data_IF_794171551000
#
_entry.id   IF_794171551000
#
_cell.length_a   1.000
_cell.length_b   1.000
_cell.length_c   1.000
_cell.angle_alpha   90.00
_cell.angle_beta   90.00
_cell.angle_gamma   90.00
#
_symmetry.space_group_name_H-M   'P 1'
#
loop_
_entity.id
_entity.type
_entity.pdbx_description
1 polymer ?
#
# COMPACT_ATOMS: atom_id res chain seq x y z
N UNK A 1 7.19 -7.45 -7.30
CA UNK A 1 7.63 -6.57 -6.95
C UNK A 1 7.41 -5.72 -5.89
N UNK A 2 7.98 -5.01 -4.52
CA UNK A 2 6.92 -4.47 -3.51
C UNK A 2 6.89 -3.01 -4.07
N UNK A 3 6.02 -2.38 -4.32
CA UNK A 3 5.53 -1.43 -4.67
C UNK A 3 5.21 0.16 -3.57
N UNK A 4 4.85 -0.02 -2.59
CA UNK A 4 4.51 0.53 -1.08
C UNK A 4 4.87 -0.15 0.07
N UNK A 5 4.88 0.51 1.08
CA UNK A 5 4.62 0.24 2.68
C UNK A 5 3.76 0.29 3.43
N UNK A 6 2.64 -0.11 3.83
CA UNK A 6 1.58 0.50 5.15
C UNK A 6 2.11 1.04 6.33
N UNK A 7 1.96 1.72 6.91
CA UNK A 7 2.87 2.34 7.65
C UNK A 7 1.38 1.94 9.16
N UNK A 8 2.10 1.96 10.17
CA UNK A 8 1.12 2.07 11.59
C UNK A 8 1.05 3.26 12.27
N UNK A 9 0.40 3.23 13.16
CA UNK A 9 0.18 4.98 13.79
C UNK A 9 1.53 5.07 14.25
N UNK A 10 2.63 4.76 14.84
CA UNK A 10 3.79 5.54 14.60
C UNK A 10 4.49 5.93 14.02
N UNK A 11 3.93 6.13 12.54
CA UNK A 11 4.48 6.39 11.02
C UNK A 11 6.19 6.23 10.82
N UNK A 12 6.50 4.89 11.64
CA UNK A 12 7.93 4.78 11.47
C UNK A 12 8.17 3.53 11.10
N UNK A 13 6.85 2.60 12.08
CA UNK A 13 6.84 1.36 11.94
C UNK A 13 6.01 0.63 10.79
N UNK A 14 6.81 0.21 9.53
CA UNK A 14 6.15 -0.58 8.33
C UNK A 14 5.09 -1.93 9.17
N UNK A 15 4.07 -1.64 9.03
CA UNK A 15 3.27 -2.94 9.08
C UNK A 15 2.83 -3.93 8.59
N UNK A 16 2.75 -3.46 6.97
CA UNK A 16 2.70 -4.58 6.15
C UNK A 16 3.25 -3.93 4.30
N UNK A 17 3.79 -4.73 3.40
CA UNK A 17 4.02 -4.66 2.27
C UNK A 17 3.09 -4.74 0.81
N UNK A 18 2.62 -3.77 0.45
CA UNK A 18 2.05 -3.92 -1.03
C UNK A 18 2.91 -4.59 -1.89
N UNK A 19 2.53 -5.42 -2.69
CA UNK A 19 3.25 -6.07 -3.56
C UNK A 19 2.52 -6.05 -5.11
N UNK A 20 2.82 -6.43 -6.47
CA UNK A 20 2.40 -6.80 -7.39
C UNK A 20 3.07 -7.37 -8.31
N UNK A 21 1.78 -8.43 -8.78
CA UNK A 21 2.65 -9.47 -8.98
C UNK A 21 1.90 -9.48 -10.62
N UNK A 22 3.35 -10.46 -10.99
CA UNK A 22 3.11 -10.27 -12.82
C UNK A 22 1.87 -10.51 -13.38
N UNK A 23 1.29 -11.05 -12.51
CA UNK A 23 -0.29 -11.12 -13.71
C UNK A 23 -1.06 -9.86 -13.35
N UNK A 24 -0.18 -8.88 -12.90
CA UNK A 24 -0.79 -7.67 -12.54
C UNK A 24 -1.63 -7.55 -10.94
N UNK A 25 -1.97 -8.21 -10.63
CA UNK A 25 -2.77 -8.57 -8.85
C UNK A 25 -1.88 -7.64 -8.11
N UNK A 26 -2.86 -7.44 -6.99
CA UNK A 26 -2.07 -6.58 -5.73
C UNK A 26 -2.36 -7.70 -4.45
N UNK A 27 -0.94 -7.93 -4.00
CA UNK A 27 -1.07 -8.68 -2.41
C UNK A 27 -0.46 -7.72 -1.37
N UNK A 28 -0.69 -8.01 -0.09
CA UNK A 28 -0.38 -7.40 1.01
C UNK A 28 0.34 -8.46 1.93
N UNK A 29 1.58 -8.37 2.27
CA UNK A 29 2.17 -8.92 2.88
C UNK A 29 1.94 -8.13 4.23
N UNK A 30 1.77 -9.17 5.40
CA UNK A 30 1.65 -8.14 6.91
C UNK A 30 2.72 -8.72 7.52
N UNK A 31 3.51 -7.86 8.13
CA UNK A 31 4.34 -8.08 9.06
C UNK A 31 3.97 -7.98 10.47
N UNK A 32 2.97 -7.62 10.90
CA UNK A 32 2.24 -7.25 12.08
C UNK A 32 0.60 -7.13 12.30
N UNK A 33 0.32 -8.67 11.82
CA UNK A 33 -1.37 -8.59 11.78
C UNK A 33 -1.73 -8.23 12.76
N UNK A 34 -1.42 -7.60 13.76
CA UNK A 34 -2.20 -7.12 14.85
C UNK A 34 -2.08 -5.18 14.86
N UNK A 35 -1.35 -5.14 14.47
CA UNK A 35 -1.13 -3.35 14.14
C UNK A 35 -1.73 -3.11 13.17
N UNK A 36 -2.46 -1.77 13.31
CA UNK A 36 -3.44 -1.00 12.73
C UNK A 36 -2.35 -0.68 11.39
N UNK A 37 -3.57 -0.40 10.64
CA UNK A 37 -2.37 0.57 9.42
C UNK A 37 -3.11 2.11 9.42
N UNK A 38 -2.30 2.34 9.31
CA UNK A 38 -2.50 4.50 9.84
C UNK A 38 -2.05 5.29 8.22
N UNK A 39 -1.66 4.84 7.54
CA UNK A 39 -1.60 5.13 6.07
C UNK A 39 -0.14 4.65 5.46
N UNK A 40 -0.06 4.89 4.24
CA UNK A 40 0.65 4.58 2.52
C UNK A 40 1.92 5.10 2.51
N UNK A 41 3.52 5.02 2.53
CA UNK A 41 4.52 5.46 2.23
C UNK A 41 4.77 5.95 1.37
N UNK A 42 4.04 5.74 0.14
CA UNK A 42 4.56 6.09 -0.87
C UNK A 42 2.82 6.34 -1.96
N UNK A 43 2.61 7.63 -2.46
CA UNK A 43 1.90 7.28 -3.17
C UNK A 43 1.76 6.40 -5.00
N UNK A 44 0.64 5.31 -4.73
CA UNK A 44 0.82 4.45 -5.54
C UNK A 44 0.22 4.99 -7.21
N UNK A 45 1.08 4.56 -8.22
CA UNK A 45 0.34 4.88 -9.49
C UNK A 45 -0.60 5.20 -9.59
N UNK A 46 -1.60 5.25 -10.51
CA UNK A 46 -3.34 5.80 -10.78
C UNK A 46 -3.16 4.36 -11.84
N UNK A 47 -2.13 4.13 -12.03
CA UNK A 47 -2.01 2.71 -13.21
C UNK A 47 -2.13 1.78 -12.45
N UNK A 48 -1.39 1.14 -11.67
CA UNK A 48 -1.40 0.52 -10.90
C UNK A 48 -2.87 -0.08 -10.05
N UNK A 49 -3.48 1.11 -9.59
CA UNK A 49 -4.65 0.75 -9.09
C UNK A 49 -5.93 0.40 -10.05
N UNK A 50 -5.13 0.96 -11.77
CA UNK A 50 -6.54 0.84 -12.44
C UNK A 50 -6.42 -0.54 -13.11
N UNK A 51 -4.93 -1.12 -12.90
CA UNK A 51 -4.35 -2.46 -13.09
C UNK A 51 -5.00 -3.67 -12.02
N UNK A 52 -4.94 -3.37 -10.88
CA UNK A 52 -5.70 -3.89 -9.79
C UNK A 52 -7.06 -4.20 -9.62
N UNK A 53 -7.45 -3.23 -10.71
CA UNK A 53 -9.06 -3.27 -10.53
C UNK A 53 -9.82 -3.86 -11.66
N UNK A 54 -8.51 -4.21 -12.57
CA UNK A 54 -9.35 -4.79 -13.91
C UNK A 54 -9.43 -6.58 -13.39
N UNK A 55 -7.75 -6.67 -12.76
CA UNK A 55 -7.84 -8.10 -12.78
C UNK A 55 -8.09 -8.69 -11.47
N UNK A 56 -9.04 -8.14 -10.81
CA UNK A 56 -10.29 -8.37 -9.73
C UNK A 56 -10.47 -7.59 -8.14
N UNK A 57 -9.34 -7.23 -7.43
CA UNK A 57 -9.46 -6.75 -6.02
C UNK A 57 -9.32 -5.72 -6.09
N UNK A 58 -10.75 -5.11 -6.69
CA UNK A 58 -11.53 -3.56 -6.44
C UNK A 58 -11.51 -3.21 -5.03
N UNK A 59 -11.82 -3.88 -4.03
CA UNK A 59 -11.42 -3.84 -2.57
C UNK A 59 -10.03 -3.49 -2.14
N UNK A 60 -8.95 -4.21 -2.37
CA UNK A 60 -7.65 -3.74 -2.01
C UNK A 60 -7.18 -2.89 -3.03
N UNK A 61 -7.69 -2.32 -4.16
CA UNK A 61 -7.01 -1.12 -4.80
C UNK A 61 -7.68 0.25 -3.98
N UNK A 62 -9.19 -0.04 -3.75
CA UNK A 62 -9.82 1.27 -3.48
C UNK A 62 -9.69 1.50 -1.36
N UNK A 63 -9.43 0.40 -1.08
CA UNK A 63 -8.71 0.55 0.40
C UNK A 63 -7.39 1.31 0.84
N UNK A 64 -6.33 0.97 -0.07
CA UNK A 64 -5.30 1.50 -0.57
C UNK A 64 -5.22 3.30 -1.43
N UNK A 65 -6.35 3.51 -1.98
CA UNK A 65 -6.41 4.61 -2.24
C UNK A 65 -7.19 5.53 -1.39
N UNK A 66 -7.87 5.25 -0.56
CA UNK A 66 -8.28 6.11 0.59
C UNK A 66 -7.48 6.30 1.94
N UNK A 67 -6.37 5.41 1.83
CA UNK A 67 -5.08 5.89 2.70
C UNK A 67 -4.81 7.20 2.68
N UNK A 68 -3.94 7.78 3.57
CA UNK A 68 -3.01 8.83 3.72
C UNK A 68 -2.46 8.66 3.43
N UNK A 69 -1.42 9.52 2.29
CA UNK A 69 0.30 9.04 1.85
C UNK A 69 0.41 10.00 2.82
N UNK A 70 1.48 9.04 3.74
CA UNK A 70 2.58 9.82 3.69
C UNK A 70 3.80 9.81 3.04
N UNK A 71 4.08 10.99 2.51
CA UNK A 71 4.61 11.45 1.95
C UNK A 71 6.34 11.10 1.73
N UNK A 72 7.57 10.45 1.43
CA UNK A 72 8.85 10.87 1.89
C UNK A 72 9.21 11.90 3.07
N UNK A 73 9.15 11.66 4.05
CA UNK A 73 10.12 12.91 4.92
C UNK A 73 11.04 13.52 3.99
N UNK A 74 10.32 14.95 3.71
CA UNK A 74 11.77 15.72 3.05
C UNK A 74 12.48 15.76 4.27
N UNK A 75 13.98 14.94 3.87
CA UNK A 75 15.07 15.29 5.09
C UNK A 75 15.93 17.13 4.79
N UNK A 76 15.00 17.88 5.29
CA UNK A 76 15.61 19.13 5.75
C UNK A 76 16.98 18.82 5.95
#
# INVERSE_FOLDING_TARGET
MAIARLLGEDSRGTVAWVYRWETGELGILWMSADRHVSGIDRLLDAEVYAQARSVGDTKLATFLEDMPVFGPHDPD
#
